data_IF_047388927740
#
_entry.id   IF_047388927740
#
_cell.length_a   1.000
_cell.length_b   1.000
_cell.length_c   1.000
_cell.angle_alpha   90.00
_cell.angle_beta   90.00
_cell.angle_gamma   90.00
#
_symmetry.space_group_name_H-M   'P 1'
#
loop_
_entity.id
_entity.type
_entity.pdbx_description
1 polymer ?
#
# COMPACT_ATOMS: atom_id res chain seq x y z
N UNK A 1 15.47 -3.74 11.30
CA UNK A 1 17.24 -3.73 11.63
C UNK A 1 17.93 -4.66 12.81
N UNK A 2 16.58 -4.72 14.03
CA UNK A 2 16.89 -5.57 15.32
C UNK A 2 16.29 -6.71 14.73
N UNK A 3 15.62 -7.39 14.06
CA UNK A 3 15.01 -8.33 13.68
C UNK A 3 15.20 -8.58 12.14
N UNK A 4 16.36 -9.20 11.41
CA UNK A 4 16.82 -9.27 10.62
C UNK A 4 16.48 -10.29 9.74
N UNK A 5 15.12 -10.75 10.08
CA UNK A 5 14.14 -12.17 9.29
C UNK A 5 13.47 -11.65 8.44
N UNK A 6 13.57 -12.58 7.18
CA UNK A 6 12.19 -12.92 5.67
C UNK A 6 10.71 -13.13 6.73
N UNK A 7 10.01 -12.00 6.11
CA UNK A 7 8.87 -12.30 6.77
C UNK A 7 7.92 -10.62 7.14
N UNK A 8 8.43 -9.78 7.65
CA UNK A 8 8.57 -8.65 8.01
C UNK A 8 7.73 -8.56 9.27
N UNK A 9 6.63 -7.55 8.92
CA UNK A 9 5.47 -7.13 10.33
C UNK A 9 5.01 -8.61 10.97
N UNK A 10 4.73 -9.69 10.45
CA UNK A 10 3.97 -10.71 10.61
C UNK A 10 5.20 -11.40 11.86
N UNK A 11 6.56 -11.56 11.21
CA UNK A 11 7.72 -12.14 12.45
C UNK A 11 7.87 -11.02 13.12
N UNK A 12 8.12 -9.45 13.11
CA UNK A 12 8.41 -8.69 14.32
C UNK A 12 6.99 -8.62 15.50
N UNK A 13 5.94 -8.81 14.99
CA UNK A 13 4.42 -9.46 15.91
C UNK A 13 4.56 -10.61 16.61
N UNK A 14 5.02 -11.88 15.79
CA UNK A 14 5.47 -13.04 16.40
C UNK A 14 6.25 -12.69 17.51
N UNK A 15 7.26 -12.27 17.43
CA UNK A 15 8.50 -11.77 18.75
C UNK A 15 8.25 -11.20 19.63
N UNK A 16 7.61 -9.83 19.09
CA UNK A 16 6.95 -9.35 20.40
C UNK A 16 5.54 -10.13 21.27
N UNK A 17 4.65 -10.26 20.83
CA UNK A 17 3.82 -10.91 21.31
C UNK A 17 3.37 -12.32 21.32
N UNK A 18 3.93 -12.79 20.35
CA UNK A 18 4.11 -14.66 20.66
C UNK A 18 3.56 -15.01 18.97
N UNK A 19 3.03 -16.55 18.86
CA UNK A 19 3.02 -17.11 17.38
C UNK A 19 1.55 -16.81 17.05
N UNK A 20 0.41 -16.89 17.93
CA UNK A 20 -0.72 -16.95 17.55
C UNK A 20 -0.77 -15.25 17.07
N UNK A 21 -0.45 -14.02 17.69
CA UNK A 21 -0.45 -12.74 17.15
C UNK A 21 0.44 -12.28 15.86
N UNK A 22 1.53 -13.21 15.31
CA UNK A 22 2.61 -13.64 14.29
C UNK A 22 1.20 -14.28 12.81
N UNK A 23 0.61 -15.17 13.59
CA UNK A 23 -0.03 -15.34 12.10
C UNK A 23 -1.19 -14.81 11.98
N UNK A 24 -1.90 -14.00 13.37
CA UNK A 24 -3.17 -12.82 13.29
C UNK A 24 -2.64 -12.11 11.62
N UNK A 25 -1.71 -11.84 12.11
CA UNK A 25 -1.01 -10.09 11.33
C UNK A 25 -0.63 -10.83 9.76
N UNK A 26 -0.05 -12.00 9.79
CA UNK A 26 -0.01 -12.77 7.76
C UNK A 26 -1.37 -13.38 7.78
N UNK A 27 -2.19 -13.61 8.33
CA UNK A 27 -3.88 -14.12 8.08
C UNK A 27 -4.46 -12.58 7.56
N UNK A 28 -4.31 -11.24 8.38
CA UNK A 28 -4.91 -10.25 8.13
C UNK A 28 -3.68 -9.84 6.54
N UNK A 29 -2.90 -10.03 6.34
CA UNK A 29 -2.12 -8.91 5.70
C UNK A 29 -2.53 -10.45 4.20
N UNK A 30 -2.86 -11.74 4.28
CA UNK A 30 -3.07 -12.25 3.17
C UNK A 30 -4.59 -12.31 2.68
N UNK A 31 -5.46 -12.29 3.88
CA UNK A 31 -7.04 -12.20 3.51
C UNK A 31 -7.42 -10.48 3.07
N UNK A 32 -7.35 -9.75 4.13
CA UNK A 32 -7.69 -8.74 3.68
C UNK A 32 -6.58 -7.43 3.02
N UNK A 33 -5.26 -6.97 3.44
CA UNK A 33 -4.36 -6.13 3.28
C UNK A 33 -3.48 -6.24 1.64
N UNK A 34 -3.19 -7.31 1.34
CA UNK A 34 -2.60 -7.43 0.05
C UNK A 34 -3.52 -7.84 -1.23
N UNK A 35 -4.71 -8.29 -1.07
CA UNK A 35 -6.09 -8.08 -2.09
C UNK A 35 -6.38 -7.31 -2.45
N UNK A 36 -6.93 -6.65 -0.75
CA UNK A 36 -7.70 -5.08 -1.30
C UNK A 36 -6.97 -4.29 -1.91
N UNK A 37 -5.88 -3.74 -1.46
CA UNK A 37 -4.88 -3.23 -1.75
C UNK A 37 -4.48 -3.36 -3.49
N UNK A 38 -4.20 -4.76 -3.96
CA UNK A 38 -3.92 -5.36 -5.44
C UNK A 38 -5.53 -4.58 -5.98
N UNK A 39 -7.03 -4.88 -5.32
CA UNK A 39 -8.04 -4.54 -6.31
C UNK A 39 -7.98 -2.95 -6.01
N UNK A 40 -7.86 -2.25 -4.93
CA UNK A 40 -8.32 -0.62 -4.99
C UNK A 40 -7.02 -0.64 -6.28
N UNK A 41 -5.62 -0.70 -6.32
CA UNK A 41 -4.72 -0.43 -7.75
C UNK A 41 -5.51 -0.84 -9.01
N UNK A 42 -6.28 -1.74 -8.80
CA UNK A 42 -6.69 -2.22 -10.29
C UNK A 42 -7.89 -1.62 -10.49
N UNK A 43 -8.86 -1.16 -9.80
CA UNK A 43 -10.46 -0.13 -9.79
C UNK A 43 -9.40 1.15 -10.06
N UNK A 44 -8.21 1.56 -9.58
CA UNK A 44 -8.29 3.16 -10.26
C UNK A 44 -7.51 2.84 -11.57
N UNK A 45 -6.67 2.00 -12.04
CA UNK A 45 -5.67 1.35 -13.24
C UNK A 45 -7.39 1.54 -14.22
N UNK A 46 -8.58 1.03 -13.74
CA UNK A 46 -9.35 0.66 -15.17
C UNK A 46 -10.05 1.87 -15.06
N UNK A 47 -10.32 2.58 -14.10
CA UNK A 47 -10.86 3.91 -14.41
C UNK A 47 -10.04 4.78 -14.93
N UNK A 48 -8.85 5.03 -15.28
CA UNK A 48 -8.15 5.67 -15.96
C UNK A 48 -7.95 5.01 -17.58
N UNK A 49 -7.94 3.60 -17.37
CA UNK A 49 -7.70 3.24 -18.74
C UNK A 49 -9.36 3.59 -19.40
N UNK A 50 -10.41 3.06 -18.97
CA UNK A 50 -11.53 3.55 -19.52
C UNK A 50 -11.85 4.80 -20.01
N UNK A 51 -11.22 6.05 -19.11
CA UNK A 51 -11.12 7.43 -19.54
C UNK A 51 -10.36 7.65 -20.74
N UNK A 52 -9.06 6.81 -20.83
CA UNK A 52 -8.03 7.33 -21.72
C UNK A 52 -8.86 6.49 -23.46
N UNK A 53 -10.09 5.64 -23.29
CA UNK A 53 -10.18 4.54 -24.50
C UNK A 53 -11.95 5.41 -24.75
N UNK A 54 -11.51 6.69 -24.22
CA UNK A 54 -13.73 7.56 -23.98
C UNK A 54 -14.47 6.78 -23.50
N UNK A 55 -14.15 5.87 -22.39
CA UNK A 55 -15.45 5.10 -21.70
C UNK A 55 -15.61 5.99 -20.35
N UNK A 56 -17.16 5.91 -19.90
CA UNK A 56 -17.08 6.81 -18.37
C UNK A 56 -16.35 6.06 -17.51
N UNK A 57 -15.62 6.12 -16.67
CA UNK A 57 -14.58 5.84 -15.47
C UNK A 57 -15.56 5.18 -14.18
N UNK A 58 -16.70 5.34 -14.58
CA UNK A 58 -17.62 5.30 -13.61
C UNK A 58 -18.46 4.07 -13.62
N UNK A 59 -18.55 3.76 -15.02
CA UNK A 59 -19.40 2.71 -16.11
C UNK A 59 -18.89 1.50 -15.15
N UNK A 60 -19.39 0.68 -14.39
CA UNK A 60 -18.85 -0.81 -14.11
C UNK A 60 -18.99 -2.14 -15.15
N UNK A 61 -19.33 -1.45 -16.31
CA UNK A 61 -19.49 -2.49 -17.30
C UNK A 61 -18.06 -2.41 -17.96
N UNK A 62 -17.33 -0.95 -18.19
CA UNK A 62 -16.26 -0.86 -18.71
C UNK A 62 -14.85 -1.45 -17.24
N UNK A 63 -14.98 -0.72 -16.59
CA UNK A 63 -14.21 -1.02 -15.43
C UNK A 63 -13.81 -2.27 -14.63
N UNK A 64 -15.11 -3.07 -14.32
CA UNK A 64 -14.51 -4.15 -13.80
C UNK A 64 -13.80 -5.30 -14.57
N UNK A 65 -14.54 -5.13 -15.75
CA UNK A 65 -13.69 -6.22 -16.39
C UNK A 65 -11.78 -5.80 -16.90
N UNK A 66 -11.97 -4.77 -17.04
CA UNK A 66 -10.45 -3.91 -16.99
C UNK A 66 -9.88 -4.22 -15.78
N UNK A 67 -10.66 -4.12 -14.36
CA UNK A 67 -9.82 -4.19 -13.14
C UNK A 67 -9.20 -5.70 -13.15
N UNK A 68 -10.19 -6.75 -13.53
CA UNK A 68 -10.42 -7.72 -13.46
C UNK A 68 -8.75 -8.66 -14.60
N UNK A 69 -9.48 -8.26 -15.96
CA UNK A 69 -8.55 -8.07 -16.95
C UNK A 69 -6.74 -7.74 -16.42
N UNK A 70 -6.31 -6.94 -15.31
CA UNK A 70 -4.90 -6.21 -15.07
C UNK A 70 -4.50 -7.15 -13.88
N UNK A 71 -5.52 -7.97 -12.93
CA UNK A 71 -5.11 -8.41 -12.01
C UNK A 71 -4.52 -9.83 -12.45
N UNK A 72 -5.10 -10.41 -13.51
CA UNK A 72 -5.08 -11.62 -14.31
C UNK A 72 -3.85 -11.76 -15.16
N UNK A 73 -3.42 -10.14 -15.70
CA UNK A 73 -2.23 -10.18 -16.17
C UNK A 73 -0.97 -10.05 -15.35
N UNK A 74 -0.97 -9.29 -14.31
CA UNK A 74 -0.01 -9.52 -13.30
C UNK A 74 0.37 -10.61 -12.81
N UNK A 75 -0.66 -11.31 -12.77
CA UNK A 75 -0.56 -12.93 -12.07
C UNK A 75 0.24 -13.77 -12.76
N UNK A 76 -0.02 -13.83 -13.95
CA UNK A 76 0.43 -14.40 -14.90
C UNK A 76 2.01 -13.96 -15.24
N UNK A 77 2.31 -12.99 -14.97
CA UNK A 77 3.59 -12.15 -15.16
C UNK A 77 4.38 -12.63 -13.95
N UNK A 78 3.81 -12.76 -12.62
CA UNK A 78 4.67 -13.01 -11.02
C UNK A 78 4.57 -14.80 -11.47
N UNK A 79 3.66 -15.25 -11.68
CA UNK A 79 3.23 -16.98 -11.79
C UNK A 79 4.53 -17.58 -12.89
N UNK A 80 5.10 -16.80 -14.35
CA UNK A 80 5.93 -17.27 -14.98
C UNK A 80 7.72 -17.30 -14.09
N UNK A 81 7.51 -16.23 -13.52
CA UNK A 81 8.88 -16.17 -12.70
C UNK A 81 8.88 -15.06 -11.50
N UNK A 82 9.71 -15.01 -10.44
CA UNK A 82 9.80 -13.98 -9.13
C UNK A 82 10.57 -12.49 -10.50
N UNK A 83 12.01 -13.27 -11.17
CA UNK A 83 13.03 -12.50 -11.58
C UNK A 83 12.00 -11.83 -12.91
N UNK A 84 10.99 -12.03 -13.09
CA UNK A 84 10.17 -11.62 -14.00
C UNK A 84 9.12 -10.52 -13.81
N UNK A 85 8.59 -10.98 -12.88
CA UNK A 85 7.87 -9.86 -11.82
C UNK A 85 8.72 -8.44 -11.55
N UNK A 86 10.20 -8.76 -11.04
CA UNK A 86 11.13 -8.19 -10.65
C UNK A 86 11.75 -7.19 -11.84
N UNK A 87 11.42 -7.67 -12.97
CA UNK A 87 12.34 -6.99 -14.26
C UNK A 87 10.99 -5.71 -14.65
N UNK A 88 9.60 -5.97 -14.37
CA UNK A 88 8.57 -5.63 -14.92
C UNK A 88 8.18 -4.02 -13.58
N UNK A 89 8.36 -4.86 -12.26
CA UNK A 89 8.78 -3.84 -11.44
C UNK A 89 9.78 -2.42 -11.42
N UNK A 90 10.93 -2.94 -11.86
CA UNK A 90 12.15 -1.86 -12.38
C UNK A 90 11.56 -0.88 -13.44
N UNK A 91 10.68 -1.95 -14.34
CA UNK A 91 10.61 -0.77 -15.95
C UNK A 91 8.96 0.23 -15.53
N UNK A 92 8.47 -0.25 -14.48
CA UNK A 92 7.26 0.41 -13.85
C UNK A 92 8.12 1.86 -13.09
N UNK A 93 9.11 1.11 -12.21
CA UNK A 93 9.45 2.33 -11.32
C UNK A 93 10.05 3.58 -11.95
N UNK A 94 10.89 3.25 -13.08
CA UNK A 94 11.33 4.04 -14.05
C UNK A 94 10.66 4.95 -14.92
N UNK A 95 9.72 4.26 -15.42
CA UNK A 95 8.63 4.54 -16.21
C UNK A 95 7.57 5.64 -15.53
N UNK A 96 6.87 5.51 -14.36
CA UNK A 96 6.46 6.55 -13.00
C UNK A 96 7.26 7.43 -12.96
N UNK A 97 8.55 7.61 -13.06
CA UNK A 97 8.83 8.88 -12.33
C UNK A 97 9.03 10.15 -14.06
N UNK A 98 8.81 9.53 -14.88
CA UNK A 98 9.19 10.56 -16.36
C UNK A 98 7.45 11.84 -16.14
N UNK A 99 6.46 11.10 -15.90
CA UNK A 99 5.33 11.82 -15.69
C UNK A 99 5.20 12.90 -14.39
N UNK A 100 6.25 12.62 -13.17
CA UNK A 100 6.33 13.22 -12.19
C UNK A 100 7.47 14.37 -12.22
N UNK A 101 8.34 13.82 -13.11
CA UNK A 101 9.54 15.15 -13.32
C UNK A 101 8.92 15.97 -14.29
N UNK A 102 8.06 15.32 -15.29
CA UNK A 102 7.96 16.60 -16.30
C UNK A 102 6.94 17.77 -15.57
N UNK A 103 5.63 16.76 -15.21
CA UNK A 103 5.28 18.15 -14.35
C UNK A 103 5.21 18.60 -13.33
N UNK A 104 6.29 18.53 -12.28
CA UNK A 104 7.44 18.60 -11.49
C UNK A 104 8.07 20.12 -12.01
N UNK A 105 8.82 20.03 -13.35
CA UNK A 105 9.55 20.81 -14.01
C UNK A 105 8.94 21.64 -14.75
N UNK A 106 8.17 21.46 -15.38
CA UNK A 106 7.14 22.58 -16.45
C UNK A 106 5.94 23.02 -15.28
N UNK A 107 5.91 22.47 -14.33
CA UNK A 107 4.43 23.05 -13.50
C UNK A 107 5.13 24.33 -12.86
N UNK A 108 6.48 24.19 -11.82
CA UNK A 108 7.15 25.28 -11.74
C UNK A 108 7.63 26.72 -12.70
N UNK A 109 7.62 26.32 -13.63
CA UNK A 109 8.33 27.01 -15.55
C UNK A 109 7.06 27.99 -15.21
N UNK A 110 5.98 27.32 -15.26
CA UNK A 110 4.67 28.00 -16.41
C UNK A 110 3.58 27.90 -15.09
N UNK A 111 3.58 27.90 -14.46
CA UNK A 111 2.55 27.73 -13.55
C UNK A 111 2.59 29.43 -13.08
N UNK A 112 1.23 29.92 -12.74
CA UNK A 112 1.19 31.23 -12.47
C UNK A 112 0.09 31.34 -11.28
N UNK A 113 -0.68 30.56 -10.62
CA UNK A 113 -1.65 30.78 -9.71
C UNK A 113 -0.87 31.34 -8.06
N UNK A 114 -1.73 32.07 -7.66
CA UNK A 114 -1.17 33.21 -6.71
C UNK A 114 -1.98 32.09 -5.25
N UNK A 115 -3.09 31.56 -5.54
CA UNK A 115 -3.82 30.87 -3.99
C UNK A 115 -3.13 29.41 -3.84
N UNK A 116 -1.91 29.16 -3.43
CA UNK A 116 -1.34 27.66 -3.22
C UNK A 116 -2.27 27.21 -1.73
N UNK A 117 -2.11 28.42 -0.64
CA UNK A 117 -2.63 28.39 0.19
C UNK A 117 -3.80 28.40 0.96
N UNK A 118 -4.37 28.93 0.09
CA UNK A 118 -6.04 29.52 0.21
C UNK A 118 -6.94 29.36 -0.76
N UNK A 119 -8.18 28.57 -0.06
CA UNK A 119 -9.12 28.37 0.94
C UNK A 119 -8.05 27.15 1.64
N UNK A 120 -7.75 27.08 2.73
CA UNK A 120 -7.35 26.22 3.66
C UNK A 120 -8.17 24.80 4.06
N UNK A 121 -9.60 24.90 4.34
CA UNK A 121 -10.68 24.26 3.87
C UNK A 121 -11.81 24.48 3.14
N UNK A 122 -12.06 23.30 2.66
CA UNK A 122 -13.41 23.77 1.39
C UNK A 122 -14.50 23.95 1.94
N UNK A 123 -15.38 24.67 1.90
CA UNK A 123 -17.00 25.80 1.93
C UNK A 123 -18.13 24.64 2.88
N UNK A 124 -18.03 24.82 4.31
CA UNK A 124 -19.37 24.01 4.90
C UNK A 124 -18.31 22.73 5.06
N UNK A 125 -16.91 22.36 5.55
CA UNK A 125 -16.23 21.52 6.35
C UNK A 125 -15.25 21.97 7.15
N UNK A 126 -15.75 20.72 8.41
CA UNK A 126 -14.92 21.50 9.45
C UNK A 126 -13.24 21.00 9.73
N UNK A 127 -12.34 21.56 10.23
CA UNK A 127 -10.74 21.25 9.57
C UNK A 127 -10.58 20.21 10.48
N UNK A 128 -11.57 19.34 11.45
CA UNK A 128 -11.14 18.21 12.03
C UNK A 128 -11.74 16.95 10.92
N UNK A 129 -12.70 17.18 10.53
CA UNK A 129 -13.08 16.30 9.37
C UNK A 129 -11.78 16.24 7.65
N UNK A 130 -11.77 17.08 7.57
CA UNK A 130 -10.79 17.35 6.73
C UNK A 130 -9.31 16.89 6.81
N UNK A 131 -8.86 16.97 8.10
CA UNK A 131 -7.55 17.00 8.42
C UNK A 131 -8.11 15.02 8.61
N UNK A 132 -8.86 14.41 9.07
CA UNK A 132 -8.64 12.95 9.60
C UNK A 132 -8.94 12.04 7.69
N UNK A 133 -9.51 12.53 6.87
CA UNK A 133 -9.83 12.53 5.59
C UNK A 133 -8.72 12.25 4.89
N UNK A 134 -7.53 13.56 5.13
CA UNK A 134 -6.89 14.00 4.48
C UNK A 134 -5.55 12.97 4.87
N UNK A 135 -5.77 12.68 6.26
CA UNK A 135 -4.13 11.80 6.97
C UNK A 135 -4.62 10.16 5.96
N UNK A 136 -5.99 9.91 6.17
CA UNK A 136 -6.17 8.63 5.78
C UNK A 136 -5.85 8.61 4.21
N UNK A 137 -5.82 9.22 3.36
CA UNK A 137 -5.65 9.47 1.90
C UNK A 137 -4.17 9.21 1.67
N UNK A 138 -3.38 10.05 2.56
CA UNK A 138 -2.06 10.46 2.64
C UNK A 138 -1.63 9.15 3.15
N UNK A 139 -1.73 8.30 4.24
CA UNK A 139 -1.29 7.15 4.63
C UNK A 139 -1.59 5.99 3.38
N UNK A 140 -2.22 6.12 2.60
CA UNK A 140 -2.19 5.29 1.51
C UNK A 140 -1.54 5.74 0.79
N UNK A 141 -1.12 6.87 0.44
CA UNK A 141 -0.45 7.53 -0.66
C UNK A 141 1.06 6.86 -0.28
N UNK A 142 1.49 6.73 0.89
CA UNK A 142 2.55 6.41 1.84
C UNK A 142 2.85 5.17 2.01
N UNK A 143 2.24 4.53 2.47
CA UNK A 143 1.85 3.17 2.37
C UNK A 143 2.91 2.09 1.82
N UNK A 144 3.58 0.93 2.08
CA UNK A 144 4.28 -0.20 1.23
C UNK A 144 6.13 -0.04 2.06
N UNK A 145 6.34 1.30 2.70
CA UNK A 145 7.54 1.38 3.81
C UNK A 145 7.82 0.11 4.02
N UNK A 146 6.81 -0.62 5.48
CA UNK A 146 7.10 -2.10 5.78
C UNK A 146 7.49 -3.39 4.89
N UNK A 147 6.76 -2.81 3.51
CA UNK A 147 7.34 -3.93 2.97
C UNK A 147 9.01 -4.58 2.41
N UNK A 148 9.65 -3.72 2.63
CA UNK A 148 11.28 -4.10 2.72
C UNK A 148 12.01 -4.83 3.43
N UNK A 149 10.69 -5.17 4.77
CA UNK A 149 11.12 -5.69 6.01
C UNK A 149 10.96 -6.97 5.35
N UNK A 150 9.84 -7.48 4.57
CA UNK A 150 10.01 -9.00 4.10
C UNK A 150 10.88 -9.66 2.95
N UNK A 151 11.80 -8.58 2.40
CA UNK A 151 13.17 -9.45 2.16
C UNK A 151 14.48 -9.04 2.84
N UNK A 152 14.35 -8.68 4.29
CA UNK A 152 15.45 -7.90 5.27
C UNK A 152 16.46 -9.40 4.92
N UNK A 153 16.02 -10.66 4.62
CA UNK A 153 16.55 -11.39 5.08
C UNK A 153 17.68 -12.05 3.46
N UNK A 154 17.50 -11.55 2.48
CA UNK A 154 17.78 -11.51 1.03
C UNK A 154 18.90 -10.63 1.17
N UNK A 155 18.73 -9.15 1.73
CA UNK A 155 19.76 -8.36 1.63
C UNK A 155 21.14 -8.69 2.60
N UNK A 156 22.06 -8.18 1.80
CA UNK A 156 23.95 -8.10 2.18
C UNK A 156 24.18 -7.89 3.26
N UNK A 157 23.53 -6.67 4.18
CA UNK A 157 23.79 -6.11 5.30
C UNK A 157 22.47 -5.38 5.73
N UNK A 158 21.66 -5.73 6.10
CA UNK A 158 20.10 -5.97 6.32
C UNK A 158 20.39 -5.03 7.38
N UNK A 159 20.93 -4.99 8.21
CA UNK A 159 20.98 -3.88 9.74
C UNK A 159 21.36 -2.79 9.60
N UNK A 160 22.31 -2.70 8.60
CA UNK A 160 22.72 -0.90 7.94
C UNK A 160 21.66 -1.17 7.32
N UNK A 161 21.70 -1.49 5.89
CA UNK A 161 20.98 -1.09 4.73
C UNK A 161 19.19 -0.76 4.73
N UNK A 162 18.42 -1.86 5.44
CA UNK A 162 17.20 -1.57 5.72
C UNK A 162 16.78 0.02 6.48
N UNK A 163 17.39 0.19 7.46
CA UNK A 163 17.12 1.70 7.68
C UNK A 163 17.66 2.83 6.98
N UNK A 164 18.65 2.67 5.98
CA UNK A 164 19.10 3.72 5.10
C UNK A 164 17.50 3.87 4.10
N UNK A 165 17.11 2.54 4.01
CA UNK A 165 16.20 2.74 2.60
C UNK A 165 15.14 2.70 2.90
N UNK A 166 14.56 2.44 4.43
CA UNK A 166 13.36 3.17 4.89
C UNK A 166 13.52 4.23 5.42
N UNK A 167 14.21 5.09 5.81
CA UNK A 167 14.57 6.73 6.00
C UNK A 167 14.62 7.61 5.12
N UNK A 168 15.77 7.05 3.88
CA UNK A 168 16.18 7.67 2.66
C UNK A 168 14.75 7.91 1.63
N UNK A 169 14.19 6.34 1.45
CA UNK A 169 13.11 6.18 0.79
C UNK A 169 11.62 6.80 0.47
N UNK A 170 11.58 7.29 2.14
CA UNK A 170 10.28 7.88 2.61
C UNK A 170 10.74 9.39 2.67
N UNK A 171 12.02 9.64 2.95
CA UNK A 171 12.19 11.28 3.10
C UNK A 171 11.89 11.32 0.94
N UNK A 172 12.29 10.50 0.17
CA UNK A 172 12.54 11.07 -1.01
C UNK A 172 11.32 11.17 -1.73
N UNK A 173 10.27 10.31 -0.88
CA UNK A 173 9.29 10.25 -1.56
C UNK A 173 8.36 11.37 -0.94
N UNK A 174 8.16 11.87 0.20
CA UNK A 174 7.81 13.12 0.64
C UNK A 174 8.49 13.92 0.22
N UNK A 175 9.85 14.26 -0.50
CA UNK A 175 10.16 15.33 -1.04
C UNK A 175 9.36 15.82 -2.50
N UNK A 176 9.16 14.47 -3.20
CA UNK A 176 8.55 14.27 -4.86
C UNK A 176 7.23 14.87 -4.41
N UNK A 177 6.39 14.35 -3.41
CA UNK A 177 5.09 14.35 -2.99
C UNK A 177 4.93 16.00 -2.97
N UNK A 178 5.65 16.65 -2.05
CA UNK A 178 5.20 17.87 -1.42
C UNK A 178 5.89 19.07 -2.67
N UNK A 179 6.66 18.62 -4.00
CA UNK A 179 6.78 19.40 -5.32
C UNK A 179 5.70 19.10 -6.30
N UNK A 180 5.71 17.82 -6.60
CA UNK A 180 4.30 17.63 -7.04
C UNK A 180 3.11 18.55 -6.33
N UNK A 181 2.66 18.27 -5.33
CA UNK A 181 1.33 18.89 -5.11
C UNK A 181 1.02 20.64 -4.72
N UNK A 182 2.72 21.40 -4.87
CA UNK A 182 3.21 22.98 -4.98
C UNK A 182 2.76 22.96 -6.38
N UNK A 183 3.50 21.54 -7.60
CA UNK A 183 3.64 22.30 -9.21
C UNK A 183 2.05 22.16 -9.51
N UNK A 184 1.27 21.31 -9.20
CA UNK A 184 -0.20 20.95 -9.26
C UNK A 184 -1.30 22.73 -8.81
N UNK A 185 -0.79 22.98 -7.50
CA UNK A 185 -1.49 23.66 -6.82
C UNK A 185 -0.86 25.41 -7.40
N UNK A 186 0.34 25.19 -8.20
CA UNK A 186 0.94 26.61 -8.74
C UNK A 186 0.63 26.54 -9.95
N UNK A 187 -0.13 25.15 -11.06
CA UNK A 187 -0.63 25.09 -12.21
C UNK A 187 -1.93 25.74 -12.25
N UNK A 188 -2.94 24.98 -11.22
CA UNK A 188 -4.52 25.20 -10.82
C UNK A 188 -4.78 25.12 -9.75
N UNK A 189 -5.70 26.48 -9.12
CA UNK A 189 -6.28 26.68 -8.08
C UNK A 189 -6.98 25.19 -7.46
N UNK A 190 -6.95 25.12 -6.26
CA UNK A 190 -7.45 23.88 -5.25
C UNK A 190 -9.08 23.73 -5.42
N UNK A 191 -9.68 25.16 -6.15
CA UNK A 191 -11.13 25.13 -6.60
C UNK A 191 -11.03 24.09 -8.13
N UNK A 192 -10.19 24.35 -9.17
CA UNK A 192 -10.96 23.49 -10.54
C UNK A 192 -10.14 22.26 -10.05
N UNK A 193 -9.04 21.90 -8.94
CA UNK A 193 -8.38 20.56 -8.70
C UNK A 193 -9.69 19.57 -7.86
N UNK A 194 -10.47 20.30 -7.22
CA UNK A 194 -11.54 19.85 -6.17
C UNK A 194 -12.61 19.06 -6.89
N UNK A 195 -13.15 17.73 -6.67
CA UNK A 195 -13.79 16.64 -7.12
C UNK A 195 -13.71 16.39 -8.21
N UNK A 196 -11.93 16.50 -9.10
CA UNK A 196 -11.95 15.85 -10.42
C UNK A 196 -11.32 14.28 -10.31
N UNK A 197 -11.15 13.68 -11.23
CA UNK A 197 -10.69 12.28 -10.83
C UNK A 197 -9.33 11.97 -11.11
N UNK A 198 -8.96 12.93 -11.58
CA UNK A 198 -7.62 13.12 -11.88
C UNK A 198 -6.90 14.37 -12.10
N UNK A 199 -6.28 14.71 -11.13
CA UNK A 199 -5.96 16.21 -10.75
C UNK A 199 -4.76 16.15 -12.09
N UNK A 200 -3.60 14.89 -11.79
CA UNK A 200 -2.84 15.15 -12.66
C UNK A 200 -2.88 14.98 -14.08
N UNK A 201 -4.13 14.37 -14.45
CA UNK A 201 -4.16 14.69 -16.14
C UNK A 201 -4.97 16.22 -16.42
N UNK A 202 -5.54 16.69 -15.66
CA UNK A 202 -6.07 18.07 -15.46
C UNK A 202 -5.05 19.31 -15.60
N UNK A 203 -3.98 18.94 -14.93
CA UNK A 203 -2.78 19.77 -14.66
C UNK A 203 -1.82 19.20 -16.27
N UNK A 204 -1.79 18.21 -16.70
CA UNK A 204 -0.90 17.84 -17.21
C UNK A 204 -1.51 18.84 -19.17
N UNK A 205 -3.28 18.99 -19.14
CA UNK A 205 -3.51 19.14 -19.92
C UNK A 205 -3.60 20.42 -19.97
N UNK A 206 -3.37 21.81 -18.67
CA UNK A 206 -3.17 23.19 -18.95
C UNK A 206 -1.94 23.06 -19.80
N UNK A 207 -0.84 22.21 -19.27
CA UNK A 207 0.79 22.93 -19.52
C UNK A 207 1.07 22.21 -20.73
N UNK A 208 0.40 21.35 -21.19
CA UNK A 208 0.79 20.45 -22.50
C UNK A 208 -0.25 20.27 -23.62
N UNK A 209 -1.30 20.59 -23.82
CA UNK A 209 -2.91 20.39 -23.92
C UNK A 209 -2.84 19.14 -24.32
N UNK A 210 -4.30 18.35 -25.52
CA UNK A 210 -4.79 17.60 -24.71
C UNK A 210 -3.43 15.97 -25.22
N UNK A 211 -3.07 16.20 -25.60
CA UNK A 211 -1.87 15.17 -26.21
C UNK A 211 -0.83 14.76 -24.88
N UNK A 212 -0.90 16.33 -24.36
CA UNK A 212 0.25 15.72 -23.13
C UNK A 212 -0.57 15.04 -22.42
N UNK A 213 -1.99 15.31 -21.53
CA UNK A 213 -2.99 14.84 -20.97
C UNK A 213 -2.97 13.61 -21.22
N UNK A 214 -3.11 13.12 -22.10
CA UNK A 214 -2.96 11.57 -22.34
C UNK A 214 -2.05 11.01 -22.20
N UNK A 215 -0.59 11.48 -22.39
CA UNK A 215 0.76 11.27 -22.06
C UNK A 215 1.08 10.38 -21.04
N UNK A 216 0.45 11.66 -19.98
CA UNK A 216 0.51 11.86 -18.26
C UNK A 216 -0.61 10.06 -17.87
N UNK A 217 -1.94 10.28 -18.31
CA UNK A 217 -2.56 9.38 -18.33
C UNK A 217 -2.24 8.13 -18.32
N UNK A 218 -0.71 7.87 -19.25
CA UNK A 218 -0.19 6.51 -19.85
C UNK A 218 0.88 5.96 -18.71
N UNK A 219 1.24 7.43 -18.44
CA UNK A 219 2.18 7.39 -17.27
C UNK A 219 1.78 7.16 -16.05
N UNK A 220 0.35 7.34 -15.57
CA UNK A 220 0.23 7.12 -14.49
C UNK A 220 -0.72 5.59 -14.43
N UNK A 221 -1.12 5.03 -15.55
CA UNK A 221 -1.16 3.26 -15.63
C UNK A 221 -0.08 2.66 -15.66
N UNK A 222 0.67 2.96 -16.07
CA UNK A 222 2.71 1.91 -15.77
C UNK A 222 2.60 2.36 -14.34
N UNK A 223 2.34 3.42 -13.91
CA UNK A 223 2.97 3.90 -12.39
C UNK A 223 1.79 2.65 -11.73
N UNK A 224 0.48 2.95 -11.58
CA UNK A 224 -0.60 1.80 -10.66
C UNK A 224 -0.23 0.53 -11.01
N UNK A 225 0.10 0.24 -12.58
CA UNK A 225 0.30 -1.42 -12.69
C UNK A 225 1.54 -1.72 -12.09
N UNK A 226 2.46 -1.29 -11.69
CA UNK A 226 3.93 -1.76 -11.39
C UNK A 226 3.75 -1.28 -9.99
N UNK A 227 2.65 -0.58 -9.07
CA UNK A 227 2.38 -0.38 -7.65
C UNK A 227 2.21 -2.00 -7.78
N UNK A 228 0.75 -1.88 -7.88
CA UNK A 228 0.21 -3.51 -8.10
C UNK A 228 0.90 -4.97 -8.32
N UNK A 229 1.48 -4.58 -9.55
CA UNK A 229 2.74 -5.91 -9.86
C UNK A 229 3.25 -6.17 -8.45
N UNK A 230 3.87 -4.71 -7.93
CA UNK A 230 5.06 -5.11 -6.51
C UNK A 230 4.39 -5.96 -5.51
N UNK A 231 2.85 -5.15 -5.11
CA UNK A 231 1.85 -5.91 -3.91
C UNK A 231 1.32 -7.64 -4.45
N UNK A 232 1.25 -7.97 -5.48
CA UNK A 232 1.65 -9.44 -6.34
C UNK A 232 2.46 -10.11 -5.52
N UNK A 233 3.92 -9.35 -6.17
CA UNK A 233 5.21 -9.73 -5.98
C UNK A 233 5.45 -10.14 -4.66
N UNK A 234 5.25 -9.25 -3.62
CA UNK A 234 5.93 -9.26 -2.22
C UNK A 234 4.46 -9.83 -1.21
N UNK A 235 2.96 -9.92 -1.75
CA UNK A 235 1.89 -10.10 -0.68
C UNK A 235 1.77 -11.60 -1.27
N UNK A 236 2.31 -12.62 -1.98
CA UNK A 236 2.24 -13.96 -2.63
C UNK A 236 3.29 -14.43 -1.68
N UNK A 237 4.38 -13.82 -0.87
CA UNK A 237 5.08 -14.24 0.47
C UNK A 237 4.82 -14.78 1.76
N UNK A 238 3.46 -13.62 1.17
CA UNK A 238 3.12 -14.08 3.20
C UNK A 238 2.35 -15.42 3.57
N UNK A 239 1.48 -15.74 2.84
CA UNK A 239 0.68 -17.33 2.73
C UNK A 239 1.24 -17.86 2.25
N UNK A 240 2.74 -18.34 1.67
CA UNK A 240 3.71 -18.66 1.39
C UNK A 240 4.62 -19.16 2.64
N UNK A 241 5.03 -18.68 3.55
CA UNK A 241 5.37 -18.08 4.63
C UNK A 241 4.83 -19.11 5.66
N UNK A 242 3.48 -18.74 5.70
CA UNK A 242 2.92 -19.08 7.03
C UNK A 242 2.56 -20.86 6.43
N UNK A 243 2.32 -21.13 5.19
CA UNK A 243 2.15 -21.88 4.81
C UNK A 243 3.19 -23.32 5.19
N UNK A 244 4.49 -22.81 4.91
CA UNK A 244 6.07 -23.21 4.92
C UNK A 244 5.78 -23.65 6.78
N UNK A 245 5.16 -23.32 7.70
CA UNK A 245 5.26 -23.84 8.91
C UNK A 245 4.38 -24.32 9.40
N UNK A 246 3.43 -24.81 8.13
CA UNK A 246 2.21 -25.83 8.81
C UNK A 246 0.84 -24.95 9.47
N UNK A 247 0.77 -23.63 9.25
CA UNK A 247 -0.16 -23.17 9.84
C UNK A 247 -1.12 -22.51 9.14
N UNK A 248 -1.65 -23.13 7.99
CA UNK A 248 -2.51 -22.90 7.11
C UNK A 248 -3.50 -23.39 6.44
N UNK A 249 -4.51 -23.54 6.64
CA UNK A 249 -5.46 -25.02 5.68
C UNK A 249 -4.72 -24.95 4.50
N UNK A 250 -4.25 -26.21 3.51
CA UNK A 250 -4.04 -26.45 1.98
C UNK A 250 -2.04 -25.77 2.30
N UNK A 251 -1.43 -26.04 3.08
CA UNK A 251 -0.12 -25.45 3.46
C UNK A 251 0.59 -26.17 2.43
N UNK A 252 0.87 -27.67 2.32
CA UNK A 252 1.25 -28.25 1.03
C UNK A 252 0.91 -27.94 -0.38
N UNK A 253 -0.22 -27.71 -0.61
CA UNK A 253 -0.52 -26.63 -1.89
C UNK A 253 -0.19 -25.46 -2.06
N UNK A 254 0.27 -24.76 -0.83
CA UNK A 254 0.45 -23.01 -0.72
C UNK A 254 1.84 -23.31 -1.34
N UNK A 255 2.88 -23.88 -0.73
CA UNK A 255 4.68 -24.38 -0.38
C UNK A 255 5.45 -24.32 -1.91
N UNK A 256 4.11 -25.10 -2.83
CA UNK A 256 4.41 -25.09 -4.21
C UNK A 256 5.29 -24.18 -4.71
N UNK A 257 6.52 -24.34 -5.09
CA UNK A 257 7.01 -23.35 -6.06
C UNK A 257 7.38 -23.74 -7.40
N UNK A 258 7.22 -23.45 -8.43
CA UNK A 258 7.48 -23.41 -10.06
C UNK A 258 9.20 -23.45 -10.62
N UNK A 259 9.40 -23.88 -11.70
CA UNK A 259 10.93 -23.79 -11.99
C UNK A 259 11.54 -22.15 -12.24
N UNK A 260 10.78 -21.47 -12.19
CA UNK A 260 10.74 -19.64 -12.09
C UNK A 260 11.22 -19.13 -10.40
N UNK A 261 10.93 -20.03 -9.56
CA UNK A 261 10.89 -19.83 -7.82
C UNK A 261 9.82 -19.19 -7.51
N UNK A 262 8.63 -18.76 -8.43
CA UNK A 262 7.44 -18.31 -7.98
C UNK A 262 6.40 -19.08 -7.17
N UNK A 263 5.88 -18.93 -5.87
CA UNK A 263 4.79 -19.39 -5.69
C UNK A 263 3.50 -19.14 -6.03
N UNK A 264 3.66 -20.21 -7.23
CA UNK A 264 2.60 -19.95 -7.50
C UNK A 264 0.85 -19.84 -6.87
N UNK A 265 0.53 -21.06 -6.49
CA UNK A 265 -0.52 -21.22 -5.43
C UNK A 265 -1.08 -20.07 -5.05
N UNK A 266 0.05 -19.62 -4.24
CA UNK A 266 -0.32 -18.63 -3.47
C UNK A 266 -0.04 -17.08 -3.78
N UNK A 267 0.41 -16.94 -4.83
CA UNK A 267 0.14 -15.97 -6.12
C UNK A 267 -1.44 -16.03 -6.31
N UNK A 268 -1.82 -17.43 -6.66
CA UNK A 268 -3.22 -17.47 -7.16
C UNK A 268 -4.28 -17.14 -5.87
N UNK A 269 -4.17 -17.64 -5.30
CA UNK A 269 -4.68 -17.38 -3.95
C UNK A 269 -4.89 -15.58 -3.46
N UNK A 270 -4.21 -15.18 -3.76
CA UNK A 270 -4.01 -13.28 -3.18
C UNK A 270 -4.82 -13.00 -4.52
N UNK A 271 -4.76 -13.51 -5.84
CA UNK A 271 -5.14 -13.29 -6.73
C UNK A 271 -6.78 -13.17 -7.07
N UNK A 272 -7.32 -14.44 -6.76
CA UNK A 272 -8.37 -14.98 -6.55
C UNK A 272 -9.28 -13.87 -5.79
N UNK A 273 -8.20 -13.36 -4.38
CA UNK A 273 -9.45 -12.65 -3.46
C UNK A 273 -9.24 -11.09 -4.12
N UNK A 274 -8.48 -10.77 -4.49
CA UNK A 274 -8.19 -9.42 -5.37
C UNK A 274 -9.49 -9.35 -6.15
N UNK A 275 -9.46 -10.01 -6.81
CA UNK A 275 -10.16 -10.16 -7.62
C UNK A 275 -11.90 -10.46 -7.35
N UNK A 276 -12.42 -10.87 -6.16
CA UNK A 276 -13.58 -10.65 -5.53
C UNK A 276 -13.80 -9.47 -5.06
N UNK A 277 -12.47 -8.79 -4.13
CA UNK A 277 -12.51 -7.61 -4.01
C UNK A 277 -13.04 -6.19 -4.66
N UNK A 278 -12.32 -6.29 -6.28
CA UNK A 278 -12.40 -5.61 -7.52
C UNK A 278 -13.97 -5.90 -7.52
N UNK A 279 -14.71 -6.03 -7.59
CA UNK A 279 -16.36 -6.77 -7.90
C UNK A 279 -17.12 -5.72 -7.36
N UNK A 280 -16.40 -5.06 -6.09
CA UNK A 280 -16.73 -3.49 -5.65
C UNK A 280 -16.89 -2.42 -6.28
N UNK A 281 -15.58 -2.38 -7.29
CA UNK A 281 -15.67 -1.04 -8.59
C UNK A 281 -15.14 0.03 -7.86
N UNK A 282 -15.13 -0.03 -6.21
CA UNK A 282 -14.97 1.41 -5.62
C UNK A 282 -13.82 1.43 -4.70
N UNK A 283 -13.08 2.55 -5.46
CA UNK A 283 -11.47 2.80 -4.82
C UNK A 283 -11.26 2.90 -3.49
N UNK A 284 -12.05 3.80 -2.95
CA UNK A 284 -12.23 4.54 -1.64
C UNK A 284 -12.56 3.53 -0.98
N UNK A 285 -13.45 2.61 -0.77
CA UNK A 285 -14.19 1.59 -0.04
C UNK A 285 -12.67 0.42 0.39
N UNK A 286 -11.85 0.23 -0.80
CA UNK A 286 -10.88 -0.94 -0.71
C UNK A 286 -9.77 -0.18 -0.15
N UNK A 287 -9.93 1.14 -0.43
CA UNK A 287 -8.43 1.85 0.39
C UNK A 287 -8.45 2.30 1.64
N UNK A 288 -10.14 2.71 2.30
CA UNK A 288 -10.47 2.50 3.09
C UNK A 288 -9.96 1.49 4.29
N UNK A 289 -10.30 0.46 3.76
CA UNK A 289 -10.72 -0.95 4.57
C UNK A 289 -9.27 -1.33 4.76
N UNK A 290 -8.08 -1.07 3.66
CA UNK A 290 -7.04 -2.29 3.54
C UNK A 290 -6.26 -0.70 4.69
N UNK A 291 -6.20 0.21 4.79
CA UNK A 291 -5.39 1.47 5.25
C UNK A 291 -6.04 0.89 7.03
N UNK A 292 -7.39 0.86 7.36
CA UNK A 292 -7.84 0.42 8.47
C UNK A 292 -7.41 -0.52 8.92
N UNK A 293 -7.35 -1.62 9.03
CA UNK A 293 -6.69 -2.85 9.16
C UNK A 293 -5.17 -3.14 9.17
N UNK A 294 -4.40 -2.51 8.15
CA UNK A 294 -3.15 -2.74 8.03
C UNK A 294 -2.38 -1.41 9.52
N UNK A 295 -3.24 -0.58 10.01
CA UNK A 295 -2.60 0.59 10.49
C UNK A 295 -3.04 0.14 11.84
N UNK A 296 -4.10 -0.58 12.52
CA UNK A 296 -4.33 -1.25 13.38
C UNK A 296 -2.77 -2.70 13.68
N UNK A 297 -2.16 -2.90 13.43
CA UNK A 297 -1.16 -3.49 13.35
C UNK A 297 0.07 -3.45 13.04
N UNK A 298 -0.22 -1.41 12.54
CA UNK A 298 1.21 -0.45 12.51
C UNK A 298 1.70 -0.10 14.06
N UNK A 299 0.11 0.07 14.78
CA UNK A 299 0.11 0.80 16.17
C UNK A 299 0.59 -0.14 16.86
N UNK A 300 0.41 -1.82 16.94
CA UNK A 300 1.40 -2.89 17.55
C UNK A 300 2.35 -3.04 17.46
N UNK A 301 3.01 -2.91 16.10
CA UNK A 301 4.55 -2.36 16.11
C UNK A 301 4.94 -1.11 17.02
N UNK A 302 4.60 -0.05 16.84
CA UNK A 302 4.71 1.06 17.50
C UNK A 302 5.33 1.08 18.75
N UNK A 303 4.13 0.35 19.66
CA UNK A 303 4.04 -0.54 20.84
C UNK A 303 4.93 -1.29 21.23
N UNK A 304 5.16 -1.86 20.28
CA UNK A 304 6.03 -3.49 20.11
C UNK A 304 7.90 -3.02 20.63
N UNK A 305 7.97 -1.78 19.63
CA UNK A 305 9.19 -0.70 19.89
C UNK A 305 9.23 -1.21 21.56
N UNK A 306 8.58 -0.40 22.45
CA UNK A 306 8.70 -0.17 23.45
C UNK A 306 8.49 -1.05 24.58
N UNK A 307 7.76 -2.47 24.10
CA UNK A 307 7.93 -3.53 24.67
C UNK A 307 9.13 -4.45 24.70
N UNK A 308 9.62 -4.55 23.24
CA UNK A 308 10.87 -5.43 22.82
C UNK A 308 11.90 -4.39 24.07
N UNK A 309 12.46 -3.41 24.00
CA UNK A 309 13.48 -2.40 24.65
C UNK A 309 13.32 -2.88 26.20
N UNK A 310 12.11 -2.55 26.92
CA UNK A 310 12.04 -3.39 28.16
C UNK A 310 12.65 -4.70 28.63
N UNK A 311 11.56 -6.02 27.69
CA UNK A 311 11.76 -7.15 27.43
C UNK A 311 13.43 -7.64 27.09
N UNK A 312 13.84 -6.88 26.26
CA UNK A 312 15.07 -7.50 25.58
C UNK A 312 16.19 -5.84 25.82
N UNK A 313 16.62 -5.66 27.24
CA UNK A 313 17.06 -4.34 27.56
C UNK A 313 18.62 -5.02 26.28
N UNK A 314 19.41 -6.06 26.52
CA UNK A 314 20.87 -6.42 25.49
C UNK A 314 20.64 -6.48 24.19
N UNK A 315 19.34 -6.22 23.75
CA UNK A 315 19.51 -6.83 22.23
C UNK A 315 20.10 -5.92 21.45
N UNK A 316 20.99 -6.71 20.30
CA UNK A 316 21.31 -5.50 19.74
C UNK A 316 20.66 -4.57 18.61
N UNK A 317 20.53 -3.38 18.84
CA UNK A 317 20.01 -2.62 17.48
C UNK A 317 20.93 -1.55 17.46
N UNK A 318 21.23 -2.18 15.83
CA UNK A 318 22.29 -1.36 14.69
C UNK A 318 21.49 -0.03 14.59
N UNK A 319 19.91 0.67 14.58
CA UNK A 319 19.38 1.72 14.82
C UNK A 319 18.88 1.77 15.85
N UNK A 320 19.23 3.10 16.18
CA UNK A 320 18.72 3.63 17.50
C UNK A 320 17.93 4.75 16.98
N UNK A 321 16.60 4.35 17.53
CA UNK A 321 15.27 5.34 17.43
C UNK A 321 15.83 7.25 17.90
N UNK A 322 15.81 7.86 17.37
CA UNK A 322 15.80 9.19 18.14
C UNK A 322 15.23 9.90 18.73
N UNK A 323 15.42 10.53 19.70
CA UNK A 323 14.50 11.11 20.62
C UNK A 323 13.58 10.04 21.19
N UNK A 324 13.53 8.89 21.68
CA UNK A 324 12.89 8.27 22.42
C UNK A 324 12.92 8.62 23.54
N UNK A 325 11.78 8.21 24.37
CA UNK A 325 10.56 7.06 23.61
C UNK A 325 9.70 8.27 22.79
N UNK A 326 9.71 9.52 22.52
CA UNK A 326 8.93 10.34 22.08
C UNK A 326 8.60 10.20 20.80
N UNK A 327 9.29 10.29 19.65
CA UNK A 327 9.07 9.39 18.75
C UNK A 327 7.98 8.36 18.16
N UNK A 328 8.60 6.71 19.17
CA UNK A 328 7.08 6.08 19.12
C UNK A 328 6.04 6.12 19.64
N UNK A 329 5.81 7.25 21.18
CA UNK A 329 5.12 7.76 21.38
C UNK A 329 3.72 8.30 20.60
N UNK A 330 4.72 9.52 19.64
CA UNK A 330 3.86 10.24 18.47
C UNK A 330 3.54 9.38 17.40
N UNK A 331 3.90 8.01 16.89
CA UNK A 331 3.44 7.25 15.77
C UNK A 331 2.58 6.43 16.58
N UNK A 332 2.68 6.15 18.00
CA UNK A 332 1.30 5.26 18.19
C UNK A 332 0.33 6.37 18.37
N UNK A 333 0.26 7.66 19.04
CA UNK A 333 -0.99 8.42 19.11
C UNK A 333 -1.74 8.85 17.38
N UNK A 334 -0.48 9.38 16.95
CA UNK A 334 -0.76 9.49 15.38
C UNK A 334 -1.88 8.22 14.67
N UNK A 335 -0.66 7.16 15.13
CA UNK A 335 -1.30 5.57 14.57
C UNK A 335 -3.09 5.34 15.44
N UNK A 336 -3.54 5.59 16.99
CA UNK A 336 -4.59 5.65 17.29
C UNK A 336 -5.65 6.42 16.21
N UNK A 337 -4.94 7.67 16.69
CA UNK A 337 -6.18 8.67 16.23
C UNK A 337 -6.73 7.98 14.65
N UNK A 338 -5.96 7.74 13.67
CA UNK A 338 -6.47 7.10 12.33
C UNK A 338 -7.13 5.73 12.70
N UNK A 339 -6.87 5.21 13.48
CA UNK A 339 -7.81 3.97 13.50
C UNK A 339 -9.04 4.53 14.10
N UNK A 340 -9.08 5.03 15.51
CA UNK A 340 -9.61 5.90 16.14
C UNK A 340 -11.37 6.66 14.78
N UNK A 341 -10.21 7.67 14.11
CA UNK A 341 -11.26 8.14 12.97
C UNK A 341 -12.08 7.36 12.33
N UNK A 342 -11.52 6.39 11.88
CA UNK A 342 -11.76 5.32 10.72
C UNK A 342 -13.40 4.52 11.42
N UNK A 343 -12.96 4.25 12.27
CA UNK A 343 -13.85 3.61 13.39
C UNK A 343 -15.55 4.42 13.50
N UNK A 344 -14.83 5.96 13.65
CA UNK A 344 -16.14 6.58 14.26
C UNK A 344 -16.82 7.32 12.59
N UNK A 345 -15.97 7.59 11.21
CA UNK A 345 -16.23 7.79 10.37
C UNK A 345 -16.76 6.73 9.48
N UNK A 346 -16.35 5.41 9.57
CA UNK A 346 -16.62 4.32 8.59
C UNK A 346 -17.14 2.68 9.05
N UNK A 347 -17.93 2.79 10.50
CA UNK A 347 -18.25 1.77 11.26
C UNK A 347 -18.24 0.44 10.74
N UNK A 348 -18.65 0.65 9.47
CA UNK A 348 -19.26 -0.93 8.68
C UNK A 348 -18.04 -1.69 8.47
N UNK A 349 -17.54 -0.76 7.08
CA UNK A 349 -15.84 -1.05 7.30
C UNK A 349 -15.39 -1.32 8.39
N UNK A 350 -14.99 -0.92 9.00
CA UNK A 350 -13.81 -1.06 10.46
C UNK A 350 -13.95 -2.44 10.53
N UNK A 351 -15.80 -2.53 11.13
CA UNK A 351 -16.16 -3.81 11.89
C UNK A 351 -16.29 -5.03 10.87
N UNK A 352 -16.48 -5.20 9.89
CA UNK A 352 -16.03 -5.89 8.80
C UNK A 352 -14.43 -6.43 8.50
N UNK A 353 -13.77 -5.46 8.73
CA UNK A 353 -11.93 -5.58 8.61
C UNK A 353 -11.69 -6.25 9.58
N UNK A 354 -12.49 -5.93 11.00
CA UNK A 354 -11.87 -6.33 11.98
C UNK A 354 -12.51 -7.75 12.74
N UNK A 355 -13.53 -8.34 12.53
CA UNK A 355 -14.53 -9.56 11.68
C UNK A 355 -13.67 -10.67 11.30
N UNK A 356 -13.28 -10.22 9.76
CA UNK A 356 -12.37 -10.95 9.07
C UNK A 356 -11.09 -10.94 9.43
N UNK A 357 -10.53 -9.94 10.12
CA UNK A 357 -8.94 -10.46 10.85
C UNK A 357 -9.16 -11.36 11.80
N UNK A 358 -10.20 -11.05 12.83
CA UNK A 358 -10.24 -12.04 13.86
C UNK A 358 -10.71 -13.74 13.82
N UNK A 359 -11.51 -13.90 12.42
CA UNK A 359 -11.50 -15.01 11.71
C UNK A 359 -10.13 -15.97 11.43
N UNK A 360 -9.14 -15.28 11.91
CA UNK A 360 -7.80 -16.13 12.14
C UNK A 360 -7.80 -16.22 13.13
N UNK A 361 -8.42 -16.29 14.59
CA UNK A 361 -7.68 -17.13 15.63
C UNK A 361 -8.40 -18.10 15.69
N UNK A 362 -9.83 -18.48 15.61
CA UNK A 362 -10.18 -19.93 15.25
C UNK A 362 -9.84 -20.56 14.53
N UNK A 363 -9.54 -20.10 13.05
CA UNK A 363 -8.57 -20.83 12.39
C UNK A 363 -7.18 -21.50 12.98
N UNK A 364 -6.59 -20.78 13.24
CA UNK A 364 -4.86 -20.84 14.16
C UNK A 364 -5.34 -21.69 15.35
N UNK A 365 -6.34 -22.23 16.12
CA UNK A 365 -6.47 -22.60 17.09
C UNK A 365 -7.56 -24.36 16.42
N UNK A 366 -7.67 -24.88 15.65
CA UNK A 366 -8.24 -25.60 14.61
C UNK A 366 -6.91 -26.41 14.23
N UNK A 367 -5.78 -25.44 13.33
CA UNK A 367 -4.90 -25.82 12.93
C UNK A 367 -4.38 -26.51 14.11
N UNK A 368 -3.37 -25.59 14.83
CA UNK A 368 -2.62 -26.33 16.23
C UNK A 368 -3.42 -27.15 17.34
N UNK A 369 -4.99 -27.57 16.91
CA UNK A 369 -4.97 -28.45 17.80
C UNK A 369 -5.21 -29.79 17.32
N UNK A 370 -4.98 -29.81 15.93
CA UNK A 370 -5.15 -31.16 14.82
C UNK A 370 -3.48 -31.49 14.70
N UNK A 371 -2.52 -30.59 15.18
CA UNK A 371 -0.71 -30.92 15.60
C UNK A 371 -0.54 -31.86 16.90
#
# INVERSE_FOLDING_TARGET
>A
AAIPKTGGMMIYIEEIYGKRYGFLTGWMQTVLFFPGTIAACAVIFAQQAAELLGFSSTDKRYVLPLAIAVILLIAVFNVIGSSFGGVIQTIATIGKLVPLVLIIGFGFIRGSSTSIFTPMVGEGVTLTSTLGQVLIATLFAYDGWINVGAIAGEMKNSRKDLPKAIVGGLSLVMAVYLAINVAYLWVAPASELAGVTSPASLVANKLFGNIGGKLISAGILISVFGTANGYVLTGSRIPYAIAREGDIPGSKFLTKVNKGSSPYNAIWLIVILACLYALTGQFNLLSDLTIFVIWVFYVLTFIGVMILRKKRPDMVRPYKVPWYPFIPILAIVGGAFVVINQILTSPLISIGGLVLTLIGLPIYSLINRSK
#
